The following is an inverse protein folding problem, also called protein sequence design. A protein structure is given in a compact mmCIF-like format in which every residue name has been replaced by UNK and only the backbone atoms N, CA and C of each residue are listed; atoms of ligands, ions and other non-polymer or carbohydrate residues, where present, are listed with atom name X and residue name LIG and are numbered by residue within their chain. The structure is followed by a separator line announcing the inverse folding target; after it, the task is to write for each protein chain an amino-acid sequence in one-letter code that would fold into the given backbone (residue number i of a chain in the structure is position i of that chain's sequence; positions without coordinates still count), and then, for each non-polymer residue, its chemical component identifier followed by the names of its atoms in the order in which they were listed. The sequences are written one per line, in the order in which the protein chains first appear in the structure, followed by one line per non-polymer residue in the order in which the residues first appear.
data_IF_780740542072
#
_entry.id   IF_780740542072
#
_cell.length_a   1.000
_cell.length_b   1.000
_cell.length_c   1.000
_cell.angle_alpha   90.00
_cell.angle_beta   90.00
_cell.angle_gamma   90.00
#
_symmetry.space_group_name_H-M   'P 1'
#
loop_
_entity.id
_entity.type
_entity.pdbx_description
1 polymer ?
#
# COMPACT_ATOMS: atom_id res chain seq x y z
N UNK A 1 20.76 -10.43 3.24
CA UNK A 1 19.12 -9.65 3.90
C UNK A 1 18.70 -10.78 4.13
N UNK A 2 18.21 -10.78 5.19
CA UNK A 2 16.35 -11.27 5.74
C UNK A 2 15.19 -11.55 4.69
N UNK A 3 14.80 -12.39 4.45
CA UNK A 3 13.64 -12.64 3.30
C UNK A 3 12.42 -11.81 4.03
N UNK A 4 11.94 -11.05 2.84
CA UNK A 4 11.06 -10.37 3.23
C UNK A 4 9.58 -11.22 3.79
N UNK A 5 8.83 -10.59 4.99
CA UNK A 5 8.01 -11.07 5.35
C UNK A 5 6.76 -10.86 4.01
N UNK A 6 5.80 -11.72 3.73
CA UNK A 6 5.03 -11.76 3.04
C UNK A 6 3.88 -11.75 4.12
N UNK A 7 3.00 -10.44 3.27
CA UNK A 7 1.51 -10.42 4.20
C UNK A 7 0.35 -10.37 3.05
N UNK A 8 -0.38 -11.35 3.28
CA UNK A 8 -1.57 -11.41 2.16
C UNK A 8 -2.77 -10.10 2.29
N UNK A 9 -2.73 -9.51 1.16
CA UNK A 9 -3.49 -8.19 1.16
C UNK A 9 -5.16 -8.32 0.87
N UNK A 10 -5.17 -9.83 0.59
CA UNK A 10 -6.73 -9.96 0.14
C UNK A 10 -7.23 -9.45 -0.82
N UNK A 11 -7.12 -9.36 -1.74
CA UNK A 11 -6.91 -8.34 -2.88
C UNK A 11 -8.65 -8.65 -3.24
N UNK A 12 -9.04 -7.61 -3.37
CA UNK A 12 -10.60 -7.46 -3.41
C UNK A 12 -11.67 -8.43 -2.89
N UNK A 13 -10.89 -8.70 -1.55
CA UNK A 13 -11.55 -9.78 -0.71
C UNK A 13 -11.57 -11.29 -0.82
N UNK A 14 -10.29 -11.08 -1.92
CA UNK A 14 -10.14 -12.65 -1.75
C UNK A 14 -8.67 -12.93 -1.13
N UNK A 15 -8.50 -13.78 -0.47
CA UNK A 15 -7.13 -14.96 0.45
C UNK A 15 -6.25 -15.38 -0.78
N UNK A 16 -5.19 -14.69 -1.18
CA UNK A 16 -4.15 -15.70 -1.28
C UNK A 16 -3.97 -14.72 -2.94
N UNK A 17 -4.79 -13.26 -3.00
CA UNK A 17 -4.64 -13.05 -4.51
C UNK A 17 -3.70 -11.94 -4.19
N UNK A 18 -3.24 -11.21 -3.51
CA UNK A 18 -2.20 -10.23 -3.74
C UNK A 18 -1.65 -9.97 -2.03
N UNK A 19 -0.69 -9.72 -2.20
CA UNK A 19 0.58 -9.74 -1.57
C UNK A 19 1.33 -7.96 -1.28
N UNK A 20 2.00 -7.81 0.02
CA UNK A 20 1.99 -7.21 0.62
C UNK A 20 4.21 -7.53 1.23
N UNK A 21 4.90 -7.42 0.70
CA UNK A 21 6.39 -7.54 1.59
C UNK A 21 6.54 -6.38 2.57
N UNK A 22 6.65 -7.06 3.82
CA UNK A 22 7.40 -6.01 5.25
C UNK A 22 8.80 -6.41 4.84
N UNK A 23 9.69 -5.79 4.86
CA UNK A 23 11.13 -5.35 4.97
C UNK A 23 11.67 -5.19 6.34
N UNK A 24 12.17 -5.93 7.51
CA UNK A 24 12.97 -5.55 8.96
C UNK A 24 14.33 -5.08 8.53
N UNK A 25 14.25 -4.35 9.28
CA UNK A 25 15.86 -3.92 9.30
C UNK A 25 16.04 -2.45 10.02
N UNK A 26 17.00 -1.64 10.42
CA UNK A 26 17.07 -0.45 10.89
C UNK A 26 15.49 0.50 10.78
N UNK A 27 15.43 0.47 9.13
CA UNK A 27 14.28 1.66 9.07
C UNK A 27 13.38 0.04 8.32
N UNK A 28 11.98 -0.23 8.96
CA UNK A 28 11.51 -0.42 8.79
C UNK A 28 10.14 -0.47 7.26
N UNK A 29 10.18 -1.32 6.50
CA UNK A 29 9.67 -0.97 5.04
C UNK A 29 8.69 -2.18 4.49
N UNK A 30 7.31 -1.36 4.03
CA UNK A 30 6.64 -2.11 3.58
C UNK A 30 6.41 -1.33 2.30
N UNK A 31 6.47 -2.67 1.22
CA UNK A 31 6.69 -3.08 -0.72
C UNK A 31 4.89 -3.17 -0.98
N UNK A 32 4.42 -2.37 -1.45
CA UNK A 32 2.70 -2.54 -2.12
C UNK A 32 1.84 -2.42 -0.53
N UNK A 33 0.62 -1.97 -1.39
CA UNK A 33 -0.67 -1.40 -0.29
C UNK A 33 -2.03 -2.17 -0.38
N UNK A 34 -2.01 -2.66 -2.10
CA UNK A 34 -2.82 -3.10 -2.33
C UNK A 34 -4.18 -2.25 -2.70
N UNK A 35 -5.71 -2.50 -2.62
CA UNK A 35 -6.85 -1.77 -2.64
C UNK A 35 -7.30 -1.12 -1.69
N UNK A 36 -7.78 -0.26 -1.22
CA UNK A 36 -8.43 0.66 -0.29
C UNK A 36 -9.05 -0.61 1.06
N UNK A 37 -9.11 -1.58 0.84
CA UNK A 37 -9.79 -2.79 1.53
C UNK A 37 -8.52 -3.36 2.43
N UNK A 38 -7.26 -3.23 1.26
CA UNK A 38 -6.70 -4.21 1.82
C UNK A 38 -5.11 -3.29 3.39
N UNK A 39 -5.65 -2.14 3.55
CA UNK A 39 -4.75 -1.62 4.59
C UNK A 39 -5.30 -2.13 6.30
N UNK A 40 -6.36 -2.32 6.31
CA UNK A 40 -6.78 -3.13 7.53
C UNK A 40 -5.77 -4.76 7.77
N UNK A 41 -6.19 -5.28 6.80
CA UNK A 41 -5.22 -6.56 7.01
C UNK A 41 -3.96 -6.10 7.34
N UNK A 42 -3.17 -5.46 6.46
CA UNK A 42 -1.77 -4.79 6.78
C UNK A 42 -1.32 -4.42 7.73
N UNK A 43 -2.22 -3.49 8.38
CA UNK A 43 -2.58 -3.26 10.08
C UNK A 43 -2.16 -4.25 10.92
N UNK A 44 -3.17 -5.07 10.56
CA UNK A 44 -3.80 -6.54 11.54
C UNK A 44 -1.95 -7.71 11.63
N UNK A 45 -1.59 -7.41 10.50
CA UNK A 45 -0.18 -8.40 10.62
C UNK A 45 1.05 -7.83 10.59
N UNK A 46 1.01 -6.17 11.38
CA UNK A 46 2.31 -5.90 11.53
C UNK A 46 1.75 -5.21 12.94
N UNK A 47 1.32 -5.72 13.96
CA UNK A 47 1.03 -5.65 15.37
C UNK A 47 2.20 -4.24 15.37
N UNK A 48 2.28 -3.30 16.58
CA UNK A 48 3.30 -2.85 16.59
C UNK A 48 4.71 -2.50 16.51
N UNK A 49 4.61 -2.62 14.96
CA UNK A 49 5.52 -2.21 14.09
C UNK A 49 5.14 -0.72 13.41
N UNK A 50 6.57 -0.06 14.09
CA UNK A 50 6.26 1.52 13.39
C UNK A 50 6.72 1.30 11.82
N UNK A 51 6.49 1.85 10.75
CA UNK A 51 7.16 1.82 9.60
C UNK A 51 7.66 3.41 9.39
N UNK A 52 8.71 3.01 8.77
CA UNK A 52 9.56 4.07 8.24
C UNK A 52 9.30 4.74 6.86
N UNK A 53 8.74 3.42 6.05
CA UNK A 53 8.40 3.67 4.25
C UNK A 53 7.42 2.65 4.19
N UNK A 54 6.99 3.39 2.99
CA UNK A 54 5.48 2.24 1.81
C UNK A 54 6.34 2.88 0.28
N UNK A 55 6.70 1.76 -0.24
CA UNK A 55 6.71 2.21 -1.54
C UNK A 55 5.91 1.56 -2.16
N UNK A 56 4.93 2.18 -3.20
CA UNK A 56 4.06 1.72 -3.90
C UNK A 56 4.98 1.60 -5.44
N UNK A 57 5.00 0.73 -5.84
CA UNK A 57 5.46 -0.08 -7.42
C UNK A 57 4.58 0.60 -8.30
N UNK A 58 3.99 1.00 -8.63
CA UNK A 58 3.24 1.91 -9.29
C UNK A 58 1.57 2.38 -8.88
N UNK A 59 0.71 3.52 -9.18
CA UNK A 59 -0.25 4.14 -8.82
C UNK A 59 -1.64 3.55 -9.08
N UNK A 60 -2.01 2.48 -9.85
CA UNK A 60 -3.14 2.06 -10.02
C UNK A 60 -4.29 1.16 -8.76
N UNK A 61 -5.07 1.70 -8.11
CA UNK A 61 -5.76 1.65 -7.22
C UNK A 61 -5.63 0.28 -6.45
N UNK A 62 -5.71 -0.98 -7.58
CA UNK A 62 -5.08 -2.47 -6.83
C UNK A 62 -3.93 -2.06 -5.83
N UNK A 63 -2.80 -1.48 -6.05
CA UNK A 63 -1.54 -1.37 -6.10
C UNK A 63 -1.30 -0.74 -4.48
N UNK A 64 -1.64 0.92 -4.71
CA UNK A 64 -1.37 1.89 -4.03
C UNK A 64 -2.74 2.31 -3.48
N UNK A 65 -3.67 1.66 -3.47
CA UNK A 65 -5.15 2.48 -2.75
C UNK A 65 -5.09 2.36 -1.43
N UNK A 66 -4.47 1.55 -0.63
CA UNK A 66 -4.17 1.45 0.68
C UNK A 66 -3.07 2.25 1.27
N UNK A 67 -2.76 3.18 0.36
CA UNK A 67 -1.43 3.99 0.78
C UNK A 67 -1.58 4.85 1.79
N UNK A 68 -3.02 5.90 1.36
CA UNK A 68 -3.17 7.02 2.27
C UNK A 68 -3.99 6.78 3.63
N UNK A 69 -4.74 5.30 3.50
CA UNK A 69 -5.01 4.57 4.98
C UNK A 69 -3.55 4.35 5.67
N UNK A 70 -3.07 3.88 5.14
CA UNK A 70 -1.37 3.37 5.72
C UNK A 70 -0.84 4.47 6.40
N UNK A 71 -1.18 5.36 5.43
CA UNK A 71 -0.17 6.46 6.02
C UNK A 71 -0.78 7.78 7.28
N UNK A 72 -2.18 7.61 7.15
CA UNK A 72 -2.87 8.00 8.21
C UNK A 72 -2.42 7.48 9.61
N UNK A 73 -1.77 5.95 9.93
CA UNK A 73 -1.96 5.28 10.60
C UNK A 73 -0.88 5.07 11.21
N UNK A 74 0.15 5.60 10.57
CA UNK A 74 1.73 5.27 10.98
C UNK A 74 2.12 6.82 10.51
N UNK A 75 2.51 7.47 11.91
CA UNK A 75 2.46 8.88 11.85
C UNK A 75 3.69 9.36 11.69
N UNK A 76 4.67 8.00 11.20
CA UNK A 76 6.13 9.03 10.78
C UNK A 76 6.72 8.50 9.41
N UNK A 77 5.34 7.55 8.86
CA UNK A 77 6.09 6.90 7.38
C UNK A 77 6.35 8.25 6.06
N UNK A 78 7.06 7.95 5.47
CA UNK A 78 7.45 8.81 4.18
C UNK A 78 6.55 7.23 2.94
N UNK A 79 5.54 7.96 2.28
CA UNK A 79 5.49 7.04 1.23
C UNK A 79 6.16 7.73 -0.14
N UNK A 80 6.72 6.49 -0.43
CA UNK A 80 7.76 6.43 -2.02
C UNK A 80 7.22 5.99 -3.25
N UNK A 81 6.99 7.07 -4.15
CA UNK A 81 6.14 6.72 -5.41
C UNK A 81 7.43 7.07 -6.36
N UNK A 82 7.31 6.52 -7.79
CA UNK A 82 7.87 7.15 -9.11
C UNK A 82 7.43 8.12 -8.84
N UNK A 83 8.26 9.08 -9.08
CA UNK A 83 7.80 11.17 -9.44
C UNK A 83 6.59 11.40 -10.55
N UNK A 84 6.54 10.57 -11.64
CA UNK A 84 5.53 10.79 -12.39
C UNK A 84 3.66 10.08 -11.90
N UNK A 85 4.09 8.92 -10.72
CA UNK A 85 2.49 8.69 -10.17
C UNK A 85 2.63 9.95 -8.71
N UNK A 86 3.82 10.63 -8.46
CA UNK A 86 3.59 11.58 -7.25
C UNK A 86 2.29 12.00 -6.67
N UNK A 87 1.77 12.99 -8.24
CA UNK A 87 0.81 13.69 -8.43
C UNK A 87 -0.59 13.27 -8.07
N UNK A 88 -0.77 11.63 -8.26
CA UNK A 88 -1.82 10.96 -8.32
C UNK A 88 -2.18 10.00 -7.04
N UNK A 89 -0.80 10.03 -6.26
CA UNK A 89 -1.29 9.78 -5.06
C UNK A 89 -1.96 10.88 -3.54
N UNK A 90 -1.50 12.24 -4.59
CA UNK A 90 -1.19 13.56 -3.52
C UNK A 90 -3.13 13.63 -3.80
N UNK A 91 -3.53 13.97 -5.30
CA UNK A 91 -4.66 14.10 -5.66
C UNK A 91 -4.99 12.57 -6.79
N UNK A 92 -5.64 11.89 -5.86
CA UNK A 92 -6.11 10.80 -6.78
C UNK A 92 -7.41 10.61 -7.62
N UNK A 93 -8.22 11.75 -7.96
CA UNK A 93 -9.63 12.24 -8.09
C UNK A 93 -9.62 11.51 -9.91
N UNK A 94 -8.38 12.31 -10.32
CA UNK A 94 -8.19 11.16 -11.83
C UNK A 94 -8.54 9.79 -12.19
N UNK A 95 -7.31 9.32 -10.91
CA UNK A 95 -7.30 7.81 -10.87
C UNK A 95 -8.64 6.96 -10.60
N UNK A 96 -9.87 7.74 -9.99
CA UNK A 96 -10.80 7.18 -9.18
C UNK A 96 -11.97 7.57 -10.60
N UNK A 97 -11.60 8.60 -11.10
CA UNK A 97 -12.96 8.78 -12.33
C UNK A 97 -12.52 7.51 -13.52
N UNK A 98 -10.69 7.46 -13.86
CA UNK A 98 -10.82 6.57 -14.68
C UNK A 98 -11.03 5.04 -14.55
N UNK A 99 -11.03 4.61 -13.67
CA UNK A 99 -11.72 2.96 -12.41
C UNK A 99 -13.04 2.93 -12.75
N UNK A 100 -13.53 4.24 -12.25
CA UNK A 100 -15.02 4.48 -12.38
C UNK A 100 -15.87 4.26 -13.66
N UNK A 101 -14.64 4.87 -15.06
CA UNK A 101 -15.54 4.34 -16.02
C UNK A 101 -15.32 3.26 -16.59
N UNK A 102 -14.48 2.68 -16.40
CA UNK A 102 -13.98 1.38 -16.54
C UNK A 102 -14.61 -0.02 -15.99
N UNK A 103 -15.36 0.20 -14.84
CA UNK A 103 -15.61 -0.89 -14.38
C UNK A 103 -17.66 -0.46 -13.84
N UNK A 104 -18.00 0.80 -14.29
CA UNK A 104 -19.39 1.25 -14.10
C UNK A 104 -19.90 0.67 -15.31
#
# INVERSE_FOLDING_TARGET
MPNPTIIDTHQFGRVRAGAAYYLRGKRHALIETGTSLSAPHIVRALPNVELDYIFVTHVHLDHAGGAGELASRYQHVTVIVHPRGAKHLIDPTRLVQSVRQATG
#
